data_IF_298009691288
#
_entry.id   IF_298009691288
#
_cell.length_a   1.000
_cell.length_b   1.000
_cell.length_c   1.000
_cell.angle_alpha   90.00
_cell.angle_beta   90.00
_cell.angle_gamma   90.00
#
_symmetry.space_group_name_H-M   'P 1'
#
loop_
_entity.id
_entity.type
_entity.pdbx_description
1 polymer ?
#
# COMPACT_ATOMS: atom_id res chain seq x y z
N UNK A 1 7.43 -4.64 17.42
CA UNK A 1 7.82 -3.59 16.82
C UNK A 1 6.75 -3.23 14.90
N UNK A 2 6.19 -2.07 15.19
CA UNK A 2 5.53 -2.21 13.68
C UNK A 2 6.13 -1.21 12.54
N UNK A 3 6.43 -1.54 11.40
CA UNK A 3 6.84 -0.55 10.57
C UNK A 3 5.90 0.37 9.62
N UNK A 4 5.71 1.48 9.54
CA UNK A 4 4.62 2.26 8.60
C UNK A 4 5.25 1.84 7.37
N UNK A 5 4.27 1.29 6.07
CA UNK A 5 3.91 0.98 4.78
C UNK A 5 3.50 2.34 4.65
N UNK A 6 4.27 2.85 3.42
CA UNK A 6 3.25 3.90 2.68
C UNK A 6 3.79 4.09 1.50
N UNK A 7 2.43 3.31 0.12
CA UNK A 7 2.66 3.32 -0.98
C UNK A 7 1.82 4.54 -1.91
N UNK A 8 2.44 5.24 -2.97
CA UNK A 8 1.50 5.78 -3.94
C UNK A 8 1.24 5.56 -5.12
N UNK A 9 -0.24 5.84 -5.29
CA UNK A 9 -0.25 5.49 -6.82
C UNK A 9 -1.50 6.76 -7.14
N UNK A 10 -1.47 6.54 -8.74
CA UNK A 10 -1.76 7.71 -9.05
C UNK A 10 -3.24 7.28 -9.86
N UNK A 11 -3.96 5.89 -9.75
CA UNK A 11 -5.94 5.70 -9.44
C UNK A 11 -5.82 5.16 -8.47
N UNK A 12 -7.50 5.63 -7.83
CA UNK A 12 -8.11 4.82 -6.84
C UNK A 12 -8.10 3.36 -7.36
N UNK A 13 -8.28 2.87 -8.74
CA UNK A 13 -8.02 1.36 -8.62
C UNK A 13 -7.17 0.13 -8.10
N UNK A 14 -5.99 0.81 -8.28
CA UNK A 14 -4.44 0.66 -8.25
C UNK A 14 -4.51 0.81 -6.13
N UNK A 15 -4.55 1.53 -5.71
CA UNK A 15 -4.88 1.93 -4.30
C UNK A 15 -5.59 0.80 -3.41
N UNK A 16 -6.76 0.55 -4.39
CA UNK A 16 -7.98 -0.14 -3.74
C UNK A 16 -7.25 -1.64 -3.82
N UNK A 17 -7.28 -2.10 -4.72
CA UNK A 17 -6.55 -3.30 -5.60
C UNK A 17 -4.86 -3.46 -4.57
N UNK A 18 -4.34 -2.84 -3.89
CA UNK A 18 -3.02 -2.66 -3.19
C UNK A 18 -3.56 -2.93 -2.15
N UNK A 19 -4.98 -2.41 -1.20
CA UNK A 19 -5.74 -2.34 0.30
C UNK A 19 -5.98 -4.02 0.49
N UNK A 20 -6.50 -4.78 -1.00
CA UNK A 20 -6.63 -5.97 -0.80
C UNK A 20 -6.15 -6.99 -0.44
N UNK A 21 -4.85 -6.63 -0.84
CA UNK A 21 -3.44 -7.79 -1.40
C UNK A 21 -3.37 -7.59 -0.05
N UNK A 22 -3.03 -6.44 1.32
CA UNK A 22 -2.61 -5.97 2.24
C UNK A 22 -3.79 -6.74 3.06
N UNK A 23 -5.21 -6.47 2.73
CA UNK A 23 -6.19 -6.52 4.16
C UNK A 23 -6.00 -8.83 3.87
N UNK A 24 -5.64 -9.39 2.73
CA UNK A 24 -5.25 -10.39 2.41
C UNK A 24 -4.46 -11.44 3.37
N UNK A 25 -3.27 -10.75 3.34
CA UNK A 25 -2.26 -11.18 4.22
C UNK A 25 -2.28 -10.72 6.02
N UNK A 26 -3.49 -10.26 6.07
CA UNK A 26 -4.23 -9.47 7.44
C UNK A 26 -3.00 -8.83 8.02
N UNK A 27 -3.10 -7.56 7.42
CA UNK A 27 -2.40 -6.64 8.24
C UNK A 27 -3.55 -5.42 8.47
N UNK A 28 -3.86 -5.38 9.53
CA UNK A 28 -4.44 -4.48 10.37
C UNK A 28 -4.53 -2.90 10.08
N UNK A 29 -5.47 -1.83 9.73
CA UNK A 29 -4.63 -0.65 10.19
C UNK A 29 -4.34 0.02 8.44
N UNK A 30 -5.01 -0.62 7.08
CA UNK A 30 -4.42 -0.50 6.32
C UNK A 30 -5.60 0.72 5.69
N UNK A 31 -5.45 2.07 5.17
CA UNK A 31 -5.82 2.43 5.18
C UNK A 31 -5.66 3.41 3.69
N UNK A 32 -6.29 3.72 2.49
CA UNK A 32 -6.44 5.08 1.39
C UNK A 32 -6.69 6.29 2.22
N UNK A 33 -5.45 7.17 1.59
CA UNK A 33 -5.86 8.29 1.71
C UNK A 33 -5.98 9.06 0.50
N UNK A 34 -6.40 9.82 0.21
CA UNK A 34 -7.00 10.37 -0.97
C UNK A 34 -5.80 11.71 -0.93
N UNK A 35 -4.85 12.25 -1.70
CA UNK A 35 -3.94 13.14 -1.95
C UNK A 35 -4.08 13.84 -2.87
N UNK A 36 -4.93 14.92 -2.57
CA UNK A 36 -5.44 15.92 -3.05
C UNK A 36 -5.10 16.75 -3.76
N UNK A 37 -3.38 17.00 -3.78
CA UNK A 37 -2.16 17.48 -4.02
C UNK A 37 -1.72 17.42 -5.32
N UNK A 38 -2.18 18.71 -6.21
CA UNK A 38 -1.84 18.45 -7.75
C UNK A 38 -0.48 18.17 -7.48
N UNK A 39 -0.01 17.42 -9.19
CA UNK A 39 1.42 16.75 -9.29
C UNK A 39 2.02 15.72 -8.56
N UNK A 40 1.88 15.37 -7.30
CA UNK A 40 1.77 13.96 -6.54
C UNK A 40 0.96 12.66 -6.78
N UNK A 41 1.44 11.97 -6.31
CA UNK A 41 0.05 10.56 -6.56
C UNK A 41 -0.51 11.09 -5.83
N UNK A 42 -1.83 10.40 -6.39
CA UNK A 42 -3.49 10.87 -6.14
C UNK A 42 -3.85 10.38 -4.76
N UNK A 43 -2.88 9.14 -4.67
CA UNK A 43 -3.93 7.75 -3.55
C UNK A 43 -2.88 7.37 -3.24
N UNK A 44 -2.86 7.70 -1.65
CA UNK A 44 -1.61 6.70 -0.55
C UNK A 44 -2.08 5.56 -0.08
N UNK A 45 -1.92 4.61 0.07
CA UNK A 45 -2.00 3.06 1.41
C UNK A 45 -1.16 3.56 2.16
N UNK A 46 -1.59 4.19 3.36
CA UNK A 46 -0.85 3.35 4.73
C UNK A 46 -0.91 2.22 5.22
N UNK A 47 -0.32 1.59 5.60
CA UNK A 47 -0.57 0.46 6.90
C UNK A 47 0.58 0.54 8.07
N UNK A 48 0.26 -0.18 8.93
CA UNK A 48 1.06 -0.81 9.86
C UNK A 48 1.32 -2.31 9.72
N UNK A 49 2.27 -2.54 9.49
CA UNK A 49 3.18 -4.06 9.28
C UNK A 49 3.75 -4.20 10.20
N UNK A 50 3.73 -5.83 11.10
CA UNK A 50 4.58 -6.41 11.67
C UNK A 50 5.72 -6.96 10.94
N UNK A 51 7.09 -6.42 11.47
CA UNK A 51 7.99 -6.66 11.18
C UNK A 51 8.13 -7.91 10.51
N UNK A 52 7.29 -9.02 11.11
CA UNK A 52 7.57 -10.37 10.33
C UNK A 52 7.50 -10.83 9.24
N UNK A 53 6.45 -9.36 8.66
CA UNK A 53 5.30 -9.54 7.28
C UNK A 53 6.37 -8.46 6.12
N UNK A 54 7.30 -7.87 6.49
CA UNK A 54 7.90 -7.23 6.12
C UNK A 54 8.18 -7.58 4.10
N UNK A 55 9.07 -8.66 4.17
CA UNK A 55 9.44 -9.29 3.49
C UNK A 55 8.35 -9.94 2.41
N UNK A 56 7.13 -10.29 2.89
CA UNK A 56 6.07 -10.32 2.14
C UNK A 56 5.34 -8.79 1.08
N UNK A 57 5.66 -8.20 1.81
CA UNK A 57 5.08 -6.75 1.85
C UNK A 57 6.13 -6.21 0.71
N UNK A 58 7.09 -6.05 0.84
CA UNK A 58 7.84 -5.73 -0.25
C UNK A 58 7.90 -6.52 -1.34
N UNK A 59 7.49 -7.69 -1.25
CA UNK A 59 7.03 -8.54 -2.47
C UNK A 59 5.51 -8.08 -3.03
N UNK A 60 5.01 -7.70 -2.23
CA UNK A 60 3.40 -7.46 -2.85
C UNK A 60 3.86 -5.93 -3.50
N UNK A 61 4.41 -5.20 -2.83
CA UNK A 61 4.75 -3.93 -3.46
C UNK A 61 6.02 -4.08 -4.78
N UNK A 62 6.63 -5.13 -5.01
CA UNK A 62 7.57 -4.97 -6.27
C UNK A 62 6.23 -5.52 -7.29
N UNK A 63 5.73 -6.50 -6.75
CA UNK A 63 4.90 -7.06 -8.07
C UNK A 63 4.07 -5.96 -8.56
N UNK A 64 3.27 -5.05 -7.80
CA UNK A 64 2.66 -4.18 -7.91
C UNK A 64 2.99 -3.03 -9.04
N UNK A 65 4.51 -2.86 -8.78
CA UNK A 65 4.76 -1.88 -9.22
C UNK A 65 5.99 -2.25 -10.58
N UNK A 66 6.19 -4.11 -11.04
CA UNK A 66 6.66 -3.98 -11.72
C UNK A 66 5.67 -4.68 -12.72
N UNK A 67 4.55 -4.25 -12.42
CA UNK A 67 3.19 -4.17 -13.30
C UNK A 67 3.01 -3.25 -14.99
N UNK A 68 3.68 -1.96 -14.66
CA UNK A 68 3.58 -1.03 -15.16
C UNK A 68 5.08 -0.78 -15.87
#
# INVERSE_FOLDING_TARGET
MMNQLNVQFQHDVEARLFEMKLQALRIDGVRVIDSTLPGLAAYVVQADVPMELMPQIEAVVQDHHGLY
#
